data_IF_478113778817
#
_entry.id   IF_478113778817
#
_cell.length_a   1.000
_cell.length_b   1.000
_cell.length_c   1.000
_cell.angle_alpha   90.00
_cell.angle_beta   90.00
_cell.angle_gamma   90.00
#
_symmetry.space_group_name_H-M   'P 1'
#
loop_
_entity.id
_entity.type
_entity.pdbx_description
1 polymer ?
#
# COMPACT_ATOMS: atom_id res chain seq x y z
N UNK A 1 -30.94 2.48 -12.66
CA UNK A 1 -30.60 0.79 -13.13
C UNK A 1 -29.55 0.58 -14.00
N UNK A 2 -29.11 1.68 -14.81
CA UNK A 2 -27.49 1.20 -15.39
C UNK A 2 -26.17 0.70 -14.16
N UNK A 3 -26.59 2.39 -13.32
CA UNK A 3 -25.67 2.31 -11.97
C UNK A 3 -25.16 1.22 -11.35
N UNK A 4 -26.64 0.43 -10.82
CA UNK A 4 -26.81 -0.30 -10.01
C UNK A 4 -26.20 -1.83 -10.93
N UNK A 5 -26.45 -1.92 -11.94
CA UNK A 5 -26.08 -3.02 -12.38
C UNK A 5 -24.36 -3.37 -12.53
N UNK A 6 -23.86 -2.13 -12.99
CA UNK A 6 -22.10 -1.39 -12.70
C UNK A 6 -22.01 -2.10 -11.28
N UNK A 7 -22.69 -1.42 -10.31
CA UNK A 7 -21.86 -1.85 -8.97
C UNK A 7 -22.39 -3.36 -8.65
N UNK A 8 -23.18 -3.98 -8.67
CA UNK A 8 -23.65 -5.71 -8.82
C UNK A 8 -22.39 -6.63 -9.61
N UNK A 9 -22.31 -5.94 -10.60
CA UNK A 9 -20.77 -6.19 -11.37
C UNK A 9 -19.90 -6.68 -10.75
N UNK A 10 -19.23 -5.03 -10.22
CA UNK A 10 -18.08 -4.61 -9.62
C UNK A 10 -18.08 -5.94 -8.56
N UNK A 11 -18.95 -5.88 -7.52
CA UNK A 11 -19.18 -6.63 -6.40
C UNK A 11 -19.00 -8.10 -6.81
N UNK A 12 -19.82 -8.44 -7.74
CA UNK A 12 -19.61 -10.00 -8.50
C UNK A 12 -17.93 -10.55 -8.39
N UNK A 13 -17.63 -9.68 -9.54
CA UNK A 13 -15.89 -9.34 -9.60
C UNK A 13 -15.08 -9.30 -8.41
N UNK A 14 -15.31 -8.71 -7.22
CA UNK A 14 -14.45 -8.82 -6.20
C UNK A 14 -14.71 -10.27 -5.03
N UNK A 15 -16.37 -10.50 -5.28
CA UNK A 15 -16.57 -12.00 -4.40
C UNK A 15 -15.90 -13.23 -5.37
N UNK A 16 -15.61 -13.07 -6.36
CA UNK A 16 -15.30 -14.09 -7.17
C UNK A 16 -13.41 -14.41 -7.01
N UNK A 17 -12.99 -12.97 -7.56
CA UNK A 17 -11.68 -12.46 -7.59
C UNK A 17 -10.76 -12.31 -6.24
N UNK A 18 -11.21 -11.75 -5.11
CA UNK A 18 -10.46 -12.10 -4.21
C UNK A 18 -10.13 -13.83 -3.99
N UNK A 19 -10.96 -14.25 -3.63
CA UNK A 19 -10.40 -15.45 -3.34
C UNK A 19 -9.44 -16.41 -4.31
N UNK A 20 -9.72 -16.05 -5.69
CA UNK A 20 -8.90 -16.98 -6.43
C UNK A 20 -7.60 -16.18 -6.60
N UNK A 21 -7.07 -14.81 -6.28
CA UNK A 21 -6.13 -14.24 -5.89
C UNK A 21 -5.58 -14.35 -4.48
N UNK A 22 -6.38 -14.74 -3.78
CA UNK A 22 -5.92 -15.20 -2.42
C UNK A 22 -4.98 -16.53 -2.67
N UNK A 23 -5.55 -17.26 -3.49
CA UNK A 23 -5.23 -18.72 -3.27
C UNK A 23 -4.09 -18.80 -4.34
N UNK A 24 -3.82 -18.19 -5.50
CA UNK A 24 -2.60 -17.62 -6.07
C UNK A 24 -1.47 -17.26 -4.98
N UNK A 25 -1.93 -16.45 -4.47
CA UNK A 25 -1.11 -15.64 -3.67
C UNK A 25 -0.18 -16.66 -2.79
N UNK A 26 -1.55 -17.35 -1.59
CA UNK A 26 -0.67 -18.35 -1.16
C UNK A 26 0.05 -19.72 -1.36
N UNK A 27 -0.56 -20.08 -2.61
CA UNK A 27 0.55 -21.13 -3.24
C UNK A 27 2.03 -20.44 -3.65
N UNK A 28 2.02 -19.46 -4.45
CA UNK A 28 3.00 -18.70 -4.85
C UNK A 28 3.70 -17.96 -3.97
N UNK A 29 3.34 -17.86 -2.48
CA UNK A 29 4.12 -17.18 -1.79
C UNK A 29 5.11 -18.59 -1.20
N UNK A 30 4.42 -19.62 -1.11
CA UNK A 30 4.92 -20.88 -0.76
C UNK A 30 6.09 -21.74 -1.61
N UNK A 31 5.35 -22.06 -2.55
CA UNK A 31 6.18 -22.30 -3.48
C UNK A 31 7.50 -21.11 -3.78
N UNK A 32 7.60 -19.83 -3.78
CA UNK A 32 8.96 -19.36 -3.78
C UNK A 32 9.39 -19.47 -2.48
N UNK A 33 8.99 -19.60 -1.54
CA UNK A 33 9.78 -19.40 -0.23
C UNK A 33 10.58 -20.94 -0.53
N UNK A 34 9.54 -22.30 -0.20
CA UNK A 34 10.47 -23.68 -0.11
C UNK A 34 11.42 -23.38 -1.36
N UNK A 35 11.35 -23.23 -2.51
CA UNK A 35 12.20 -22.95 -3.85
C UNK A 35 13.39 -22.04 -3.05
N UNK A 36 13.51 -21.09 -2.31
CA UNK A 36 14.51 -20.66 -2.22
C UNK A 36 15.02 -20.84 -0.44
N UNK A 37 14.27 -21.18 0.12
CA UNK A 37 15.13 -22.31 1.54
C UNK A 37 15.73 -23.83 1.34
N UNK A 38 15.15 -24.36 0.22
CA UNK A 38 15.90 -25.82 -0.41
C UNK A 38 17.14 -25.03 -0.75
N UNK A 39 17.41 -23.86 -1.58
CA UNK A 39 18.65 -23.72 -2.13
C UNK A 39 19.29 -22.30 -1.22
N UNK A 40 19.25 -22.79 -0.02
CA UNK A 40 20.14 -21.76 1.05
C UNK A 40 21.58 -21.43 0.63
N UNK A 41 21.68 -20.33 -0.35
CA UNK A 41 22.78 -19.58 -0.31
C UNK A 41 22.65 -18.26 -0.27
N UNK A 42 23.88 -17.17 0.21
CA UNK A 42 23.85 -16.21 0.26
C UNK A 42 23.08 -15.12 -0.92
N UNK A 43 23.02 -15.64 -1.82
CA UNK A 43 22.39 -15.30 -3.63
C UNK A 43 20.69 -15.08 -3.10
N UNK A 44 20.61 -16.05 -2.68
CA UNK A 44 19.04 -16.36 -2.58
C UNK A 44 18.24 -15.59 -1.37
N UNK A 45 18.92 -15.21 -0.45
CA UNK A 45 18.64 -13.31 0.24
C UNK A 45 18.25 -12.27 -0.18
N UNK A 46 19.64 -12.19 -1.26
CA UNK A 46 19.39 -11.15 -2.39
C UNK A 46 18.20 -10.90 -3.30
N UNK A 47 17.59 -12.13 -3.23
CA UNK A 47 16.60 -12.46 -4.25
C UNK A 47 14.91 -12.15 -3.62
N UNK A 48 15.10 -12.84 -2.34
CA UNK A 48 13.94 -12.53 -1.33
C UNK A 48 13.41 -11.62 -1.07
N UNK A 49 14.84 -10.46 -0.74
CA UNK A 49 14.15 -9.56 -0.16
C UNK A 49 13.23 -8.41 -1.37
N UNK A 50 13.54 -8.38 -2.67
CA UNK A 50 12.79 -7.57 -3.05
C UNK A 50 11.46 -8.30 -3.26
N UNK A 51 11.33 -9.69 -3.57
CA UNK A 51 9.46 -9.98 -3.85
C UNK A 51 9.10 -9.65 -2.45
N UNK A 52 9.80 -10.49 -1.33
CA UNK A 52 8.87 -9.72 0.45
C UNK A 52 8.59 -8.89 0.37
N UNK A 53 9.46 -7.18 -0.09
CA UNK A 53 9.18 -5.91 -0.32
C UNK A 53 7.95 -5.50 -1.28
N UNK A 54 8.01 -6.00 -2.57
CA UNK A 54 6.89 -6.10 -3.01
C UNK A 54 5.34 -6.33 -2.50
N UNK A 55 5.53 -7.51 -2.08
CA UNK A 55 4.36 -8.36 -1.42
C UNK A 55 3.96 -7.54 -0.21
N UNK A 56 4.80 -6.99 0.62
CA UNK A 56 4.29 -5.72 1.60
C UNK A 56 3.86 -4.43 1.28
N UNK A 57 4.45 -4.23 0.09
CA UNK A 57 4.14 -2.89 -0.54
C UNK A 57 2.01 -3.10 -1.59
N UNK A 58 2.24 -4.24 -1.80
CA UNK A 58 1.04 -4.64 -2.39
C UNK A 58 -0.51 -4.58 -0.80
N UNK A 59 0.21 -5.55 -0.52
CA UNK A 59 -0.39 -5.29 1.13
C UNK A 59 -1.03 -4.05 1.78
N UNK A 60 0.21 -3.48 2.15
CA UNK A 60 -0.17 -1.76 2.24
C UNK A 60 -0.97 -0.97 1.34
N UNK A 61 -0.95 -0.93 -0.01
CA UNK A 61 -1.58 -0.39 -0.67
C UNK A 61 -3.18 -0.72 -0.55
N UNK A 62 -3.16 -2.14 -0.54
CA UNK A 62 -4.66 -2.40 -0.21
C UNK A 62 -5.19 -2.26 1.06
N UNK A 63 -4.35 -2.39 2.01
CA UNK A 63 -4.68 -1.53 3.26
C UNK A 63 -5.54 -0.34 3.36
N UNK A 64 -4.45 0.40 2.66
CA UNK A 64 -4.73 1.94 2.39
C UNK A 64 -5.85 2.50 1.45
N UNK A 65 -6.40 1.34 0.60
CA UNK A 65 -7.35 1.08 0.08
C UNK A 65 -8.62 1.02 0.33
N UNK A 66 -8.62 -0.04 1.42
CA UNK A 66 -10.05 -0.47 2.22
C UNK A 66 -10.12 0.03 3.09
N UNK A 67 -8.98 0.82 4.12
CA UNK A 67 -9.51 1.70 5.18
C UNK A 67 -9.24 3.43 5.03
N UNK A 68 -9.30 3.26 3.66
CA UNK A 68 -8.44 5.07 3.60
C UNK A 68 -10.03 6.06 4.13
N UNK A 69 -10.85 5.84 4.06
CA UNK A 69 -11.86 6.62 4.30
C UNK A 69 -12.19 6.39 6.19
N UNK A 70 -12.07 5.80 6.40
CA UNK A 70 -12.01 5.28 8.49
C UNK A 70 -11.01 5.98 8.50
N UNK A 71 -9.80 5.65 7.86
CA UNK A 71 -8.36 6.25 8.21
C UNK A 71 -8.58 8.05 8.11
N UNK A 72 -9.27 8.70 7.32
CA UNK A 72 -9.36 10.01 7.04
C UNK A 72 -9.97 10.63 8.00
N UNK A 73 -11.39 10.01 8.39
CA UNK A 73 -12.37 10.62 9.51
C UNK A 73 -11.65 10.09 10.83
N UNK A 74 -11.18 9.15 11.09
CA UNK A 74 -10.16 8.88 12.37
C UNK A 74 -9.30 10.39 12.61
N UNK A 75 -8.21 10.01 11.59
CA UNK A 75 -7.59 10.69 11.69
C UNK A 75 -8.06 12.58 11.42
N UNK A 76 -9.69 12.62 11.24
CA UNK A 76 -10.11 13.91 10.78
C UNK A 76 -8.76 14.71 9.69
N UNK A 77 -9.01 14.22 8.47
CA UNK A 77 -7.90 14.38 7.33
C UNK A 77 -8.45 15.62 6.36
N UNK A 78 -8.00 16.87 6.28
CA UNK A 78 -8.86 17.49 5.69
C UNK A 78 -7.80 17.83 4.26
N UNK A 79 -6.57 17.67 4.01
CA UNK A 79 -5.69 17.95 3.24
C UNK A 79 -6.26 16.79 1.66
N UNK A 80 -6.85 16.98 0.74
CA UNK A 80 -7.17 16.64 -0.33
C UNK A 80 -5.96 15.79 -0.99
N UNK A 81 -4.96 16.56 -0.87
CA UNK A 81 -3.08 15.59 -1.62
C UNK A 81 -2.84 14.75 -0.95
N UNK A 82 -3.30 14.44 0.78
CA UNK A 82 -2.45 14.05 1.87
C UNK A 82 -3.73 13.07 2.26
N UNK A 83 -4.93 12.61 1.58
CA UNK A 83 -5.90 11.90 1.26
C UNK A 83 -5.31 10.02 1.28
N UNK A 84 -5.86 9.31 2.50
CA UNK A 84 -5.79 7.38 2.42
C UNK A 84 -7.24 7.01 1.20
N UNK A 85 -6.77 5.95 0.68
CA UNK A 85 -7.84 5.32 0.34
C UNK A 85 -7.50 5.12 -1.28
N UNK A 86 -6.72 5.72 -1.54
CA UNK A 86 -5.59 5.25 -3.20
C UNK A 86 -4.88 4.04 -3.25
N UNK A 87 -5.43 3.01 -3.98
CA UNK A 87 -4.38 1.77 -3.75
C UNK A 87 -3.47 1.87 -4.45
N UNK A 88 -2.45 2.86 -4.80
CA UNK A 88 -1.06 2.71 -5.23
C UNK A 88 -0.14 3.82 -4.45
N UNK A 89 -0.75 4.19 -3.29
CA UNK A 89 -0.32 4.85 -2.32
C UNK A 89 -0.22 3.85 -1.01
N UNK A 90 1.13 3.57 -0.12
CA UNK A 90 1.04 3.17 1.18
C UNK A 90 0.43 3.77 2.17
N UNK A 91 -0.01 3.20 3.25
CA UNK A 91 -0.67 3.71 4.69
C UNK A 91 0.83 4.75 5.21
N UNK A 92 1.71 4.27 4.58
CA UNK A 92 3.59 4.90 5.66
C UNK A 92 3.30 5.95 4.77
N UNK A 93 3.21 5.96 2.98
CA UNK A 93 3.43 6.97 2.51
C UNK A 93 2.95 8.35 2.65
N UNK A 94 1.13 7.98 2.68
CA UNK A 94 0.38 8.78 2.52
C UNK A 94 0.34 9.46 4.37
N UNK A 95 1.04 8.88 5.62
CA UNK A 95 0.64 8.85 6.91
C UNK A 95 2.29 10.47 6.92
N UNK A 96 3.36 10.11 6.29
CA UNK A 96 4.43 11.10 5.81
C UNK A 96 4.09 12.00 5.17
N UNK A 97 3.00 11.84 4.08
CA UNK A 97 2.05 13.47 3.58
C UNK A 97 1.73 14.35 4.38
N UNK A 98 0.70 13.12 5.16
CA UNK A 98 -0.28 14.37 6.14
C UNK A 98 0.70 14.79 7.16
N UNK A 99 1.95 14.26 7.72
CA UNK A 99 2.92 15.10 8.68
C UNK A 99 2.86 16.59 7.76
N UNK A 100 3.64 16.82 6.41
CA UNK A 100 3.89 17.46 5.56
C UNK A 100 3.14 18.32 5.36
N UNK A 101 2.36 18.45 5.05
CA UNK A 101 0.71 19.17 4.56
C UNK A 101 0.09 19.08 5.30
N UNK A 102 -0.48 18.53 6.63
CA UNK A 102 -1.36 19.16 7.52
C UNK A 102 -0.88 19.07 9.15
N UNK A 103 -0.50 17.89 9.33
CA UNK A 103 -0.27 17.27 10.89
C UNK A 103 -0.10 16.35 11.56
N UNK A 104 1.00 16.04 12.38
CA UNK A 104 1.41 14.68 13.07
C UNK A 104 0.13 14.07 13.43
N UNK A 105 0.33 12.70 13.67
CA UNK A 105 -0.71 11.93 13.90
C UNK A 105 -0.24 10.48 14.81
N UNK A 106 -0.68 10.10 15.14
CA UNK A 106 -0.79 9.19 15.97
C UNK A 106 -0.35 7.79 15.07
N UNK A 107 -0.95 7.90 14.35
CA UNK A 107 -0.42 6.42 13.21
C UNK A 107 1.04 6.70 12.66
N UNK A 108 1.13 7.86 12.22
CA UNK A 108 2.93 8.26 12.31
C UNK A 108 3.69 7.42 13.65
N UNK A 109 3.29 7.97 14.87
CA UNK A 109 4.12 7.70 15.88
C UNK A 109 4.15 5.55 15.44
N UNK A 110 2.74 5.35 15.89
CA UNK A 110 2.65 4.16 15.40
C UNK A 110 3.95 3.09 14.74
N UNK A 111 4.08 3.74 13.11
CA UNK A 111 4.66 3.11 12.17
C UNK A 111 5.62 3.42 12.37
N UNK A 112 6.60 4.13 13.60
CA UNK A 112 7.97 4.55 14.12
C UNK A 112 7.84 3.01 14.47
N UNK A 113 7.71 2.00 14.51
CA UNK A 113 7.97 0.43 15.02
C UNK A 113 9.16 -0.18 13.42
N UNK A 114 8.47 0.38 12.42
CA UNK A 114 9.02 -0.18 11.14
C UNK A 114 10.20 0.81 10.87
N UNK A 115 10.51 1.99 11.59
CA UNK A 115 11.86 2.57 11.46
C UNK A 115 11.55 3.58 11.63
N UNK A 116 12.24 4.66 12.16
CA UNK A 116 12.33 5.82 12.91
C UNK A 116 11.56 7.07 12.04
N UNK A 117 12.32 7.12 11.11
CA UNK A 117 12.22 7.75 10.25
C UNK A 117 11.26 7.62 8.48
N UNK A 118 10.75 5.94 8.79
CA UNK A 118 10.03 5.41 7.73
C UNK A 118 8.84 5.96 7.26
N UNK A 119 7.73 6.52 7.46
CA UNK A 119 6.94 7.41 6.87
C UNK A 119 7.56 8.47 6.35
N UNK A 120 8.34 9.67 6.84
CA UNK A 120 8.71 10.66 6.27
C UNK A 120 9.49 10.23 4.85
N UNK A 121 10.49 9.23 5.02
CA UNK A 121 11.13 9.19 3.62
C UNK A 121 9.88 8.62 2.75
N UNK A 122 8.61 7.64 2.91
CA UNK A 122 8.07 7.20 2.33
C UNK A 122 7.22 8.37 1.41
N UNK A 123 6.69 9.45 2.26
CA UNK A 123 5.80 10.54 2.24
C UNK A 123 6.67 11.70 1.50
N UNK A 124 8.14 11.85 1.27
CA UNK A 124 9.03 12.26 0.42
C UNK A 124 9.18 11.56 -0.84
N UNK A 125 9.49 10.57 -0.62
CA UNK A 125 9.58 9.47 -1.90
C UNK A 125 8.13 10.05 -2.67
N UNK A 126 7.16 9.76 -2.26
CA UNK A 126 5.53 9.74 -2.95
C UNK A 126 5.66 11.42 -3.09
N UNK A 127 5.33 12.34 -2.11
CA UNK A 127 6.08 13.87 -2.92
C UNK A 127 7.06 14.12 -4.47
N UNK A 128 7.90 13.82 -4.30
CA UNK A 128 8.97 13.17 -5.37
C UNK A 128 8.05 12.49 -6.52
N UNK A 129 7.56 11.63 -6.33
CA UNK A 129 6.74 11.11 -7.70
C UNK A 129 5.89 12.01 -8.11
N UNK A 130 4.98 12.50 -7.35
CA UNK A 130 4.03 13.22 -7.61
C UNK A 130 4.66 14.59 -8.35
N UNK A 131 5.23 15.46 -7.79
CA UNK A 131 5.85 16.27 -8.39
C UNK A 131 6.52 15.70 -10.20
N UNK A 132 7.47 14.71 -9.79
CA UNK A 132 7.87 14.35 -11.37
C UNK A 132 6.70 13.91 -12.23
N UNK A 133 5.92 13.38 -12.05
CA UNK A 133 4.64 12.65 -12.98
C UNK A 133 3.16 13.45 -13.20
N UNK A 134 2.49 14.23 -11.81
CA UNK A 134 1.52 15.03 -11.89
C UNK A 134 1.57 16.60 -12.23
N UNK A 135 2.59 17.09 -11.80
CA UNK A 135 2.62 18.33 -11.63
C UNK A 135 3.70 18.91 -13.00
N UNK A 136 4.70 17.89 -13.69
CA UNK A 136 4.81 18.43 -14.66
C UNK A 136 4.05 18.19 -15.90
N UNK A 137 3.17 18.96 -16.25
CA UNK A 137 2.58 19.51 -17.35
C UNK A 137 3.71 19.70 -18.66
N UNK A 138 3.86 19.36 -19.62
CA UNK A 138 4.77 19.71 -20.38
C UNK A 138 4.52 21.14 -20.96
#
# INVERSE_FOLDING_TARGET
MKTLLKLLREIGFMLIGIPIFFLLFVIGFFYTLGKHLIKWDYKVSRQLNPILRSITLVFDGLANAGAGELLNDVLKIKNSYARYGKWYETISAVTGLVKLYEKDTWLRKFLKILGKNHSEEAGTEMQSYYYKHLFKKP
#
